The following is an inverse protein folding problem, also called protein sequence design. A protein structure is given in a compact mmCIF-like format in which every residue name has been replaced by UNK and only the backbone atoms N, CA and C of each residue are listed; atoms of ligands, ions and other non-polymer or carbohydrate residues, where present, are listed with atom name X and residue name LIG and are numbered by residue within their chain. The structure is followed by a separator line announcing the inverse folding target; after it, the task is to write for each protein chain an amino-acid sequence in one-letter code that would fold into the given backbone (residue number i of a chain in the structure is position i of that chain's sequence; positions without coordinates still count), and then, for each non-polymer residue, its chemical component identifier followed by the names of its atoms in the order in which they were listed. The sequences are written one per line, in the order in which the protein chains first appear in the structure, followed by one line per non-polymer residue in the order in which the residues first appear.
data_IF_615263959948
#
_entry.id   IF_615263959948
#
_cell.length_a   1.000
_cell.length_b   1.000
_cell.length_c   1.000
_cell.angle_alpha   90.00
_cell.angle_beta   90.00
_cell.angle_gamma   90.00
#
_symmetry.space_group_name_H-M   'P 1'
#
loop_
_entity.id
_entity.type
_entity.pdbx_description
1 polymer ?
#
# COMPACT_ATOMS: atom_id res chain seq x y z
N UNK A 1 -4.00 6.83 14.56
CA UNK A 1 -4.56 6.68 13.42
C UNK A 1 -3.13 6.49 12.32
N UNK A 2 -3.03 5.32 11.89
CA UNK A 2 -2.34 5.06 10.84
C UNK A 2 -2.51 4.36 9.64
N UNK A 3 -1.67 4.88 8.12
CA UNK A 3 -1.77 4.70 6.99
C UNK A 3 -0.78 3.55 6.61
N UNK A 4 -1.18 2.04 6.63
CA UNK A 4 0.18 1.62 5.67
C UNK A 4 -0.50 1.18 4.59
N UNK A 5 0.99 1.23 3.72
CA UNK A 5 1.18 1.34 2.31
C UNK A 5 2.28 0.41 1.91
N UNK A 6 1.68 0.18 0.50
CA UNK A 6 2.89 -0.81 0.02
C UNK A 6 2.85 -0.13 -1.62
N UNK A 7 4.18 0.13 -2.00
CA UNK A 7 4.41 0.19 -3.17
C UNK A 7 5.46 -1.02 -4.09
N UNK A 8 5.26 -0.88 -5.34
CA UNK A 8 7.04 -1.66 -6.05
C UNK A 8 7.63 -0.67 -6.49
N UNK A 9 8.33 -1.93 -6.92
CA UNK A 9 10.03 -1.18 -7.42
C UNK A 9 10.17 -0.02 -8.49
N UNK A 10 8.68 0.40 -9.19
CA UNK A 10 8.76 1.63 -10.05
C UNK A 10 8.09 2.69 -9.05
N UNK A 11 7.84 2.40 -7.93
CA UNK A 11 7.18 3.71 -7.20
C UNK A 11 5.43 3.25 -7.44
N UNK A 12 4.99 2.91 -7.84
CA UNK A 12 3.44 2.45 -8.00
C UNK A 12 2.60 1.90 -6.78
N UNK A 13 1.34 2.29 -6.53
CA UNK A 13 0.66 2.07 -5.01
C UNK A 13 0.51 0.12 -5.71
N UNK A 14 0.71 -0.43 -4.62
CA UNK A 14 0.52 -1.95 -4.55
C UNK A 14 -1.23 -2.03 -3.95
N UNK A 15 -0.81 -1.33 -2.64
CA UNK A 15 -2.08 -1.44 -1.62
C UNK A 15 -1.26 -0.06 -0.88
N UNK A 16 -2.68 -0.02 -0.36
CA UNK A 16 -2.70 1.18 0.69
C UNK A 16 -3.64 0.34 2.00
N UNK A 17 -3.79 1.45 3.17
CA UNK A 17 -5.07 0.53 4.13
C UNK A 17 -4.47 1.26 5.17
N UNK A 18 -5.70 2.16 5.83
CA UNK A 18 -5.64 2.76 6.96
C UNK A 18 -6.59 1.73 8.29
N UNK A 19 -5.32 2.72 9.45
CA UNK A 19 -5.84 1.56 10.83
C UNK A 19 -5.94 2.73 11.83
N UNK A 20 -6.79 2.73 13.34
CA UNK A 20 -6.82 3.07 14.26
C UNK A 20 -5.57 2.68 15.26
N UNK A 21 -4.82 1.89 14.94
CA UNK A 21 -4.04 0.63 15.52
C UNK A 21 -2.29 0.55 14.63
N UNK A 22 -1.39 0.49 15.43
CA UNK A 22 -0.31 0.22 14.90
C UNK A 22 -0.02 -0.80 15.55
N UNK A 23 0.17 -2.05 14.81
CA UNK A 23 0.21 -3.08 16.01
C UNK A 23 0.73 -4.39 15.15
N UNK A 24 1.01 -5.58 15.37
CA UNK A 24 1.14 -6.43 14.60
C UNK A 24 0.05 -6.92 14.08
N UNK A 25 -1.33 -7.37 14.21
CA UNK A 25 -2.61 -7.93 14.05
C UNK A 25 -2.82 -6.92 12.86
N UNK A 26 -3.16 -5.46 12.80
CA UNK A 26 -3.30 -4.70 11.92
C UNK A 26 -1.93 -4.52 10.93
N UNK A 27 -0.70 -4.89 10.86
CA UNK A 27 0.49 -4.86 10.02
C UNK A 27 0.08 -6.37 9.64
N UNK A 28 -0.39 -7.56 9.72
CA UNK A 28 -0.73 -8.67 9.85
C UNK A 28 -2.17 -8.86 8.94
N UNK A 29 -3.30 -7.81 8.89
CA UNK A 29 -4.12 -7.91 8.16
C UNK A 29 -3.90 -7.12 6.62
N UNK A 30 -3.23 -6.19 6.80
CA UNK A 30 -2.60 -5.26 5.72
C UNK A 30 -2.17 -6.19 4.79
N UNK A 31 -1.21 -6.73 5.12
CA UNK A 31 -0.70 -7.49 4.42
C UNK A 31 -1.52 -9.36 3.50
N UNK A 32 -1.83 -9.49 4.44
CA UNK A 32 -2.58 -10.86 4.05
C UNK A 32 -3.65 -9.83 2.83
N UNK A 33 -3.99 -8.77 2.87
CA UNK A 33 -4.97 -8.13 2.02
C UNK A 33 -4.05 -7.99 0.74
N UNK A 34 -2.87 -7.51 0.67
CA UNK A 34 -1.87 -7.11 0.35
C UNK A 34 -1.23 -8.03 -1.20
N UNK A 35 -0.91 -9.03 -0.31
CA UNK A 35 -0.82 -10.61 -0.90
C UNK A 35 -1.80 -11.10 -1.68
N UNK A 36 -3.00 -11.53 -1.10
CA UNK A 36 -4.32 -12.09 -1.75
C UNK A 36 -4.49 -11.21 -3.06
N UNK A 37 -4.14 -10.02 -3.23
CA UNK A 37 -4.68 -8.90 -4.21
C UNK A 37 -3.69 -8.84 -5.09
N UNK A 38 -2.44 -9.08 -4.95
CA UNK A 38 -1.24 -8.85 -6.15
C UNK A 38 -0.76 -9.82 -5.81
N UNK A 39 -0.47 -11.13 -5.17
CA UNK A 39 0.46 -12.57 -5.08
C UNK A 39 1.37 -12.18 -4.32
N UNK A 40 1.91 -12.95 -4.77
CA UNK A 40 3.33 -13.13 -3.38
C UNK A 40 4.74 -12.85 -3.99
N UNK A 41 5.49 -11.83 -3.36
CA UNK A 41 6.61 -11.26 -3.57
C UNK A 41 7.73 -11.85 -3.50
N UNK A 42 8.78 -11.80 -4.42
CA UNK A 42 9.84 -12.44 -3.94
C UNK A 42 11.09 -11.69 -3.10
N UNK A 43 10.72 -10.44 -2.59
CA UNK A 43 11.52 -9.88 -1.71
C UNK A 43 10.55 -8.34 -1.29
N UNK A 44 10.22 -8.47 -0.18
CA UNK A 44 9.90 -6.93 0.61
C UNK A 44 10.99 -5.99 1.30
N UNK A 45 11.08 -4.59 1.43
CA UNK A 45 11.70 -3.94 1.85
C UNK A 45 10.99 -3.33 2.90
N UNK A 46 11.47 -3.08 4.11
CA UNK A 46 10.88 -2.06 5.44
C UNK A 46 12.11 -1.35 5.57
N UNK A 47 11.12 -0.70 6.82
CA UNK A 47 12.04 0.24 7.50
C UNK A 47 12.57 -0.23 8.73
N UNK A 48 13.19 -1.14 9.51
CA UNK A 48 13.15 -1.71 10.13
C UNK A 48 12.62 -2.13 11.01
N UNK A 49 11.40 -1.74 10.86
CA UNK A 49 10.26 -2.17 11.73
C UNK A 49 10.41 -3.48 12.47
N UNK A 50 10.72 -3.89 13.74
CA UNK A 50 10.08 -5.52 13.83
C UNK A 50 8.43 -5.50 13.91
N UNK A 51 7.56 -5.35 14.30
CA UNK A 51 6.46 -5.28 13.72
C UNK A 51 6.16 -5.50 12.42
N UNK A 52 6.49 -4.89 11.26
CA UNK A 52 6.65 -5.46 10.24
C UNK A 52 7.19 -6.62 9.64
N UNK A 53 8.44 -7.29 10.04
CA UNK A 53 9.47 -7.77 9.79
C UNK A 53 8.67 -9.02 10.44
N UNK A 54 7.83 -9.28 11.75
CA UNK A 54 7.14 -10.61 12.28
C UNK A 54 5.71 -10.88 11.28
N UNK A 55 5.37 -9.58 11.06
CA UNK A 55 3.94 -9.81 10.52
C UNK A 55 4.45 -10.76 8.99
N UNK A 56 5.45 -10.36 8.35
CA UNK A 56 5.83 -10.64 7.08
C UNK A 56 6.04 -12.12 7.06
N UNK A 57 7.10 -12.52 8.15
CA UNK A 57 7.13 -14.06 8.45
C UNK A 57 5.71 -14.54 8.80
N UNK A 58 5.19 -13.87 9.52
CA UNK A 58 3.78 -15.00 10.48
C UNK A 58 3.04 -14.84 8.79
N UNK A 59 2.84 -14.32 7.62
CA UNK A 59 1.88 -14.09 6.78
C UNK A 59 2.65 -15.35 5.53
N UNK A 60 3.72 -14.96 5.63
CA UNK A 60 4.55 -16.03 4.51
C UNK A 60 4.38 -17.52 5.02
N UNK A 61 4.86 -17.84 6.29
CA UNK A 61 5.23 -18.94 6.66
C UNK A 61 3.19 -19.37 6.62
N UNK A 62 2.32 -19.02 7.13
CA UNK A 62 0.94 -19.39 6.76
C UNK A 62 0.79 -19.82 5.69
N UNK A 63 1.02 -18.44 4.33
CA UNK A 63 0.62 -19.19 3.24
C UNK A 63 0.83 -20.57 2.40
N UNK A 64 2.20 -20.83 2.88
CA UNK A 64 3.14 -22.23 2.66
C UNK A 64 2.70 -23.32 3.07
N UNK A 65 2.41 -22.91 4.42
CA UNK A 65 1.59 -24.10 5.08
C UNK A 65 0.34 -24.56 4.94
N UNK A 66 -0.56 -23.78 4.42
CA UNK A 66 -1.74 -24.03 4.04
C UNK A 66 -1.86 -24.13 2.21
N UNK A 67 -0.95 -23.69 1.17
CA UNK A 67 -1.01 -23.90 -0.09
C UNK A 67 -0.06 -24.79 -0.29
N UNK A 68 -0.40 -26.25 -0.94
CA UNK A 68 0.85 -27.00 -1.31
C UNK A 68 1.62 -27.18 -2.56
N UNK A 69 1.12 -26.05 -3.46
CA UNK A 69 2.28 -25.56 -4.59
C UNK A 69 2.83 -24.49 -3.93
N UNK A 70 2.84 -23.83 -2.75
CA UNK A 70 3.70 -22.69 -1.97
C UNK A 70 4.13 -23.50 -1.02
N UNK A 71 4.47 -24.78 -0.42
CA UNK A 71 5.55 -25.27 0.35
C UNK A 71 6.95 -25.62 -0.03
N UNK A 72 7.35 -25.29 -0.97
CA UNK A 72 8.74 -25.81 -1.62
C UNK A 72 8.96 -23.73 -1.99
N UNK A 73 8.50 -23.16 -2.09
CA UNK A 73 8.77 -21.82 -2.37
C UNK A 73 9.77 -21.16 -1.48
N UNK A 74 10.72 -20.61 -1.61
CA UNK A 74 11.85 -20.26 -1.34
C UNK A 74 10.82 -18.86 0.12
N UNK A 75 11.52 -18.96 1.59
CA UNK A 75 10.92 -17.67 2.11
C UNK A 75 10.76 -16.05 1.74
N UNK A 76 9.86 -15.39 1.41
CA UNK A 76 9.96 -13.89 0.87
C UNK A 76 11.33 -13.32 1.55
N UNK A 77 11.91 -12.44 0.97
CA UNK A 77 13.33 -12.31 1.42
C UNK A 77 13.08 -10.99 2.10
N UNK A 78 13.22 -10.31 3.13
CA UNK A 78 13.03 -8.97 3.92
C UNK A 78 14.27 -8.18 4.14
N UNK A 79 14.26 -7.76 3.32
CA UNK A 79 15.60 -6.36 3.28
C UNK A 79 14.95 -5.45 3.95
N UNK A 80 16.22 -4.61 5.16
CA UNK A 80 15.94 -3.47 5.72
C UNK A 80 16.88 -2.25 5.12
N UNK A 81 16.14 -1.36 4.70
CA UNK A 81 17.01 -0.71 4.30
C UNK A 81 16.05 0.86 4.28
N UNK A 82 17.05 1.72 5.01
CA UNK A 82 16.26 3.23 5.14
C UNK A 82 16.42 4.17 4.01
N UNK A 83 17.38 3.49 3.21
CA UNK A 83 17.17 4.56 1.89
C UNK A 83 16.28 4.10 0.56
N UNK A 84 15.96 2.91 0.67
CA UNK A 84 15.00 2.41 0.04
C UNK A 84 13.68 2.65 0.05
N UNK A 85 13.31 3.42 1.30
CA UNK A 85 11.71 3.90 1.97
C UNK A 85 12.15 5.10 1.33
N UNK A 86 12.84 5.52 0.91
CA UNK A 86 13.01 7.30 0.37
C UNK A 86 11.35 7.39 -0.60
N UNK A 87 11.11 6.42 -1.41
CA UNK A 87 10.18 6.75 -2.45
C UNK A 87 9.16 6.79 -1.70
N UNK A 88 9.25 5.58 -0.68
CA UNK A 88 7.29 5.64 0.22
C UNK A 88 7.11 6.60 0.73
N UNK A 89 8.35 7.51 1.85
CA UNK A 89 8.26 8.19 2.49
C UNK A 89 8.02 9.99 1.78
N UNK A 90 8.51 9.92 0.09
CA UNK A 90 8.23 11.13 -0.70
C UNK A 90 6.41 10.97 -1.09
N UNK A 91 6.03 9.89 -1.15
CA UNK A 91 4.81 9.46 -1.23
C UNK A 91 3.87 9.83 -0.19
N UNK A 92 4.40 9.77 1.49
CA UNK A 92 3.91 9.99 2.38
C UNK A 92 3.69 11.63 2.73
N UNK A 93 4.77 12.12 2.25
CA UNK A 93 5.06 13.54 2.62
C UNK A 93 3.85 14.51 1.48
N UNK A 94 3.80 13.98 0.49
CA UNK A 94 2.69 14.26 -0.97
C UNK A 94 0.79 14.24 -0.04
N UNK A 95 0.76 13.09 0.60
CA UNK A 95 -0.08 12.93 1.08
C UNK A 95 -0.60 13.80 2.51
N UNK A 96 0.40 14.23 3.54
CA UNK A 96 0.61 14.56 4.32
C UNK A 96 0.15 16.42 4.28
N UNK A 97 0.79 16.98 3.09
CA UNK A 97 0.67 18.03 2.32
C UNK A 97 -0.63 18.84 2.42
N UNK A 98 -1.46 17.85 1.28
CA UNK A 98 -3.03 17.70 1.16
C UNK A 98 -3.92 18.02 2.21
N UNK A 99 -3.12 16.86 3.54
CA UNK A 99 -4.25 17.02 4.92
C UNK A 99 -3.58 18.02 5.80
N UNK A 100 -2.18 18.46 5.71
CA UNK A 100 -1.87 19.71 6.59
C UNK A 100 -3.14 20.90 7.07
N UNK A 101 -3.50 21.04 5.70
CA UNK A 101 -4.63 22.32 5.75
C UNK A 101 -6.24 21.68 6.04
N UNK A 102 -6.58 20.81 6.14
CA UNK A 102 -7.74 20.48 6.93
C UNK A 102 -7.89 20.71 8.17
N UNK A 103 -7.28 20.82 8.44
CA UNK A 103 -7.31 21.21 10.70
C UNK A 103 -7.68 19.91 10.98
N UNK A 104 -7.19 19.00 10.71
CA UNK A 104 -7.20 17.55 11.20
C UNK A 104 -8.81 17.41 11.01
N UNK A 105 -8.73 15.45 11.45
CA UNK A 105 -10.05 14.16 10.92
C UNK A 105 -10.88 14.31 12.16
N UNK A 106 -12.18 14.87 12.01
CA UNK A 106 -13.12 14.88 13.01
C UNK A 106 -13.77 13.18 13.05
N UNK A 107 -13.78 12.21 12.51
CA UNK A 107 -14.11 10.57 12.77
C UNK A 107 -13.15 9.79 11.55
N UNK A 108 -13.25 8.72 12.31
CA UNK A 108 -12.31 7.41 11.31
C UNK A 108 -13.03 7.60 10.00
N UNK A 109 -14.13 7.65 9.83
CA UNK A 109 -14.85 7.44 8.45
C UNK A 109 -14.42 8.66 7.87
N UNK A 110 -15.01 9.78 7.91
CA UNK A 110 -14.13 11.12 7.22
C UNK A 110 -12.63 11.19 6.62
N UNK A 111 -11.92 10.81 7.69
CA UNK A 111 -10.34 10.29 7.22
C UNK A 111 -10.20 9.18 6.28
N UNK A 112 -11.03 7.80 6.47
CA UNK A 112 -11.00 7.11 5.36
C UNK A 112 -11.85 7.43 3.86
N UNK A 113 -12.38 8.11 3.95
CA UNK A 113 -13.11 8.70 3.02
C UNK A 113 -12.28 9.63 1.82
N UNK A 114 -11.55 10.45 2.55
CA UNK A 114 -10.59 11.21 2.43
C UNK A 114 -9.53 11.17 2.13
N UNK A 115 -8.52 9.97 2.88
CA UNK A 115 -7.63 9.56 2.22
C UNK A 115 -7.65 8.54 1.29
N UNK A 116 -8.87 8.01 0.86
CA UNK A 116 -9.14 6.97 -0.10
C UNK A 116 -9.17 7.85 -1.51
N UNK A 117 -9.79 9.33 -1.42
CA UNK A 117 -9.92 10.39 -2.57
C UNK A 117 -8.66 10.56 -2.76
N UNK A 118 -7.78 10.87 -2.25
CA UNK A 118 -6.79 11.42 -2.10
C UNK A 118 -5.92 10.36 -2.78
N UNK A 119 -5.72 9.39 -2.20
CA UNK A 119 -4.88 7.52 -3.05
C UNK A 119 -5.47 7.81 -4.43
N UNK A 120 -6.69 7.83 -4.76
CA UNK A 120 -7.18 7.55 -5.57
C UNK A 120 -6.69 8.44 -6.87
N UNK A 121 -6.78 9.92 -6.95
CA UNK A 121 -6.02 11.18 -7.51
C UNK A 121 -4.86 10.73 -7.78
N UNK A 122 -4.07 10.42 -6.66
CA UNK A 122 -2.51 9.99 -6.37
C UNK A 122 -1.98 8.88 -7.36
N UNK A 123 -2.89 7.57 -7.67
CA UNK A 123 -2.71 6.47 -8.62
C UNK A 123 -3.19 7.43 -9.84
N UNK A 124 -3.78 8.21 -9.86
CA UNK A 124 -4.33 8.67 -11.98
C UNK A 124 -3.89 9.52 -12.15
N UNK A 125 -2.64 10.30 -10.83
CA UNK A 125 -1.46 11.38 -11.52
C UNK A 125 -0.37 10.28 -12.18
N UNK A 126 -0.37 9.27 -11.24
CA UNK A 126 0.79 7.84 -11.75
C UNK A 126 -0.09 7.10 -13.62
N UNK A 127 -0.94 7.50 -13.92
CA UNK A 127 -1.81 6.81 -14.51
C UNK A 127 -1.69 4.98 -14.31
N UNK A 128 -1.94 4.77 -13.03
CA UNK A 128 -2.24 3.30 -12.51
C UNK A 128 -3.49 2.77 -12.81
N UNK A 129 -4.60 3.83 -13.27
CA UNK A 129 -5.95 3.25 -13.74
C UNK A 129 -6.38 2.38 -14.79
N UNK A 130 -6.67 0.95 -14.61
CA UNK A 130 -6.59 -0.26 -15.41
C UNK A 130 -7.42 0.01 -16.83
N UNK A 131 -7.80 1.02 -17.39
CA UNK A 131 -8.56 1.92 -18.10
C UNK A 131 -7.95 2.81 -18.90
N UNK A 132 -6.87 3.72 -18.28
CA UNK A 132 -6.09 4.30 -18.97
C UNK A 132 -5.02 3.77 -20.13
N UNK A 133 -5.60 3.64 -21.49
CA UNK A 133 -5.37 3.06 -22.62
C UNK A 133 -4.74 4.60 -23.40
N UNK A 134 -4.67 5.75 -22.87
CA UNK A 134 -4.17 6.66 -23.37
C UNK A 134 -3.13 7.60 -22.11
N UNK A 135 -1.93 7.30 -22.50
CA UNK A 135 -0.61 7.72 -21.57
C UNK A 135 -0.93 9.39 -21.37
N UNK A 136 -1.33 10.13 -22.36
CA UNK A 136 -1.52 11.42 -22.08
C UNK A 136 -3.33 11.48 -21.46
N UNK A 137 -3.76 10.90 -20.82
CA UNK A 137 -4.79 11.12 -20.48
C UNK A 137 -5.37 12.24 -19.28
N UNK A 138 -6.01 13.55 -19.19
CA UNK A 138 -6.09 14.16 -18.49
C UNK A 138 -6.67 13.68 -17.44
N UNK A 139 -6.79 14.10 -15.96
CA UNK A 139 -7.34 13.70 -14.57
C UNK A 139 -8.63 13.66 -15.12
N UNK A 140 -9.48 14.09 -15.47
CA UNK A 140 -10.94 14.59 -16.21
C UNK A 140 -11.43 13.15 -16.79
N UNK A 141 -10.49 13.00 -17.88
CA UNK A 141 -10.95 12.24 -19.02
C UNK A 141 -10.71 10.60 -17.86
N UNK A 142 -10.26 10.73 -17.34
CA UNK A 142 -9.71 9.40 -16.25
C UNK A 142 -10.87 9.27 -15.30
N UNK A 143 -11.69 10.54 -14.95
CA UNK A 143 -12.79 10.32 -14.14
C UNK A 143 -13.24 10.05 -14.81
N UNK A 144 -14.08 10.66 -16.00
CA UNK A 144 -15.44 10.07 -16.81
C UNK A 144 -15.10 8.26 -16.98
N UNK A 145 -14.22 8.07 -17.91
CA UNK A 145 -13.47 6.49 -17.45
C UNK A 145 -14.44 5.96 -16.55
N UNK A 146 -13.77 5.96 -15.53
CA UNK A 146 -14.04 5.39 -13.86
C UNK A 146 -15.65 5.23 -13.57
N UNK A 147 -16.11 6.88 -14.06
CA UNK A 147 -17.53 6.99 -13.70
C UNK A 147 -18.94 6.12 -14.83
N UNK A 148 -17.96 5.42 -15.47
CA UNK A 148 -18.80 4.92 -17.08
C UNK A 148 -19.15 3.56 -16.68
#
# INVERSE_FOLDING_TARGET
MYLYRAIDSHGDTVEFWFSERRNLTAAKRFLRRALKRHGRPERIVIDGSQTNREAIMACDTADRLQDRAQRDLKPIRIRQSAYLNNRIEQDHRAIKRRIRPMLGFKSFNSTRVTLDGIEMVHMMRKQQAKYAYNLQSSLAEQFDLLAA
#
